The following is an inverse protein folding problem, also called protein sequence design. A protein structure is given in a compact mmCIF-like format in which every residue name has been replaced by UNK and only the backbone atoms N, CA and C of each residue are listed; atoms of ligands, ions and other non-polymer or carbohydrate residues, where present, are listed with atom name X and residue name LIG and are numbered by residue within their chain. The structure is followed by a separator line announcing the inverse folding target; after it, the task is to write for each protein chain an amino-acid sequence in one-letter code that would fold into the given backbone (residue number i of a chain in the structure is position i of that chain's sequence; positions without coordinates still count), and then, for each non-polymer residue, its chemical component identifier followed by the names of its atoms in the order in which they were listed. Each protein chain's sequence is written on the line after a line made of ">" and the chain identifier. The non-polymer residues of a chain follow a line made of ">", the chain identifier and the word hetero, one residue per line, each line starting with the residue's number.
data_IF_984472933280
#
_entry.id   IF_984472933280
#
_cell.length_a   1.000
_cell.length_b   1.000
_cell.length_c   1.000
_cell.angle_alpha   90.00
_cell.angle_beta   90.00
_cell.angle_gamma   90.00
#
_symmetry.space_group_name_H-M   'P 1'
#
loop_
_entity.id
_entity.type
_entity.pdbx_description
1 polymer ?
#
# COMPACT_ATOMS: atom_id res chain seq x y z
N UNK A 1 10.49 -13.55 -2.16
CA UNK A 1 11.30 -12.53 -1.29
C UNK A 1 11.27 -12.89 0.19
N UNK A 2 10.62 -13.67 1.12
CA UNK A 2 10.79 -14.34 2.25
C UNK A 2 11.66 -14.48 2.52
N UNK A 3 12.11 -15.78 1.63
CA UNK A 3 13.19 -17.02 2.55
C UNK A 3 14.94 -16.19 2.77
N UNK A 4 15.05 -14.83 1.66
CA UNK A 4 16.33 -14.34 2.13
C UNK A 4 16.41 -13.79 3.53
N UNK A 5 15.09 -13.55 4.22
CA UNK A 5 14.68 -12.87 5.05
C UNK A 5 14.42 -13.62 6.59
N UNK A 6 14.93 -15.04 6.40
CA UNK A 6 14.58 -16.16 7.16
C UNK A 6 15.90 -16.89 7.18
N UNK A 7 16.24 -17.13 5.73
CA UNK A 7 17.67 -17.79 5.40
C UNK A 7 19.00 -16.92 6.28
N UNK A 8 19.25 -15.67 6.10
CA UNK A 8 19.98 -14.34 6.47
C UNK A 8 19.85 -14.73 7.61
N UNK A 9 19.65 -14.55 8.76
CA UNK A 9 19.35 -13.96 10.09
C UNK A 9 20.16 -15.89 10.45
N UNK A 10 19.89 -17.26 10.10
CA UNK A 10 19.87 -18.27 10.66
C UNK A 10 21.73 -18.58 9.91
N UNK A 11 21.68 -18.26 8.58
CA UNK A 11 23.27 -18.17 8.24
C UNK A 11 23.90 -17.06 9.30
N UNK A 12 23.10 -15.86 9.40
CA UNK A 12 24.36 -15.06 9.88
C UNK A 12 24.64 -15.76 11.59
N UNK A 13 23.86 -16.35 12.00
CA UNK A 13 23.38 -16.34 13.49
C UNK A 13 24.65 -17.99 13.83
N UNK A 14 24.77 -18.69 12.82
CA UNK A 14 25.45 -19.62 12.84
C UNK A 14 26.81 -19.51 12.39
N UNK A 15 27.01 -18.72 11.27
CA UNK A 15 28.75 -17.98 11.46
C UNK A 15 29.22 -17.60 12.33
N UNK A 16 28.84 -16.57 12.88
CA UNK A 16 28.54 -15.63 14.46
C UNK A 16 29.23 -16.56 15.65
N UNK A 17 28.41 -18.25 15.69
CA UNK A 17 28.87 -18.79 16.95
C UNK A 17 29.96 -20.04 16.38
N UNK A 18 29.57 -19.72 15.26
CA UNK A 18 31.17 -21.20 14.77
C UNK A 18 32.80 -19.91 14.26
N UNK A 19 32.53 -18.87 13.67
CA UNK A 19 34.45 -18.49 13.03
C UNK A 19 33.89 -16.96 13.48
N UNK A 20 32.82 -16.49 13.90
CA UNK A 20 32.33 -14.47 14.27
C UNK A 20 32.40 -13.95 13.35
N UNK A 21 32.03 -12.66 14.42
CA UNK A 21 31.04 -11.59 13.95
C UNK A 21 31.99 -11.30 12.54
N UNK A 22 33.13 -11.01 12.43
CA UNK A 22 33.70 -10.63 11.41
C UNK A 22 33.44 -10.98 9.97
N UNK A 23 33.50 -12.07 10.02
CA UNK A 23 32.98 -13.41 8.73
C UNK A 23 31.54 -12.92 8.41
N UNK A 24 30.61 -13.30 8.92
CA UNK A 24 29.23 -11.97 8.22
C UNK A 24 29.61 -11.01 7.84
N UNK A 25 30.37 -9.78 8.49
CA UNK A 25 30.67 -8.69 7.30
C UNK A 25 31.73 -8.92 5.99
N UNK A 26 32.16 -10.03 5.95
CA UNK A 26 32.75 -10.63 5.08
C UNK A 26 32.07 -10.57 4.12
N UNK A 27 31.30 -12.30 4.45
CA UNK A 27 30.41 -12.71 3.71
C UNK A 27 29.03 -11.55 2.92
N UNK A 28 28.59 -10.66 3.43
CA UNK A 28 27.85 -9.64 3.13
C UNK A 28 28.81 -8.49 2.34
N UNK A 29 29.96 -8.49 2.32
CA UNK A 29 30.77 -7.22 1.18
C UNK A 29 30.66 -8.31 0.27
N UNK A 30 30.63 -9.69 0.20
CA UNK A 30 31.04 -10.61 -1.01
C UNK A 30 29.61 -10.36 -1.71
N UNK A 31 28.94 -11.15 -0.78
CA UNK A 31 26.92 -10.89 -1.91
C UNK A 31 26.81 -9.71 -2.36
N UNK A 32 27.28 -8.55 -1.57
CA UNK A 32 27.02 -7.30 -2.09
C UNK A 32 27.41 -6.69 -3.55
N UNK A 33 28.27 -7.08 -3.67
CA UNK A 33 29.89 -6.99 -4.69
C UNK A 33 29.27 -7.96 -5.80
N UNK A 34 29.04 -9.14 -5.41
CA UNK A 34 27.85 -10.34 -6.57
C UNK A 34 26.43 -9.33 -6.86
N UNK A 35 25.93 -8.98 -6.25
CA UNK A 35 24.52 -8.30 -6.86
C UNK A 35 24.45 -7.69 -7.51
N UNK A 36 25.76 -6.79 -7.08
CA UNK A 36 26.02 -5.38 -7.78
C UNK A 36 26.78 -5.44 -9.11
N UNK A 37 27.28 -6.79 -9.29
CA UNK A 37 27.63 -7.27 -10.79
C UNK A 37 26.74 -8.35 -11.58
N UNK A 38 25.70 -8.87 -10.88
CA UNK A 38 24.43 -9.42 -11.87
C UNK A 38 23.61 -8.03 -11.97
N UNK A 39 23.39 -6.90 -11.34
CA UNK A 39 23.20 -5.71 -11.49
C UNK A 39 23.18 -5.07 -12.67
N UNK A 40 24.55 -5.38 -12.78
CA UNK A 40 25.12 -4.52 -13.87
C UNK A 40 25.30 -5.47 -15.35
N UNK A 41 24.61 -6.83 -15.32
CA UNK A 41 24.82 -7.51 -16.36
C UNK A 41 23.53 -7.26 -16.82
N UNK A 42 22.29 -7.49 -16.15
CA UNK A 42 21.12 -7.50 -16.43
C UNK A 42 20.19 -6.30 -17.41
N UNK A 43 19.91 -6.93 -18.75
CA UNK A 43 19.97 -6.28 -19.59
C UNK A 43 18.17 -6.41 -19.91
N UNK A 44 17.57 -5.01 -19.34
CA UNK A 44 16.03 -4.85 -19.80
C UNK A 44 16.08 -4.50 -21.20
N UNK A 45 15.18 -5.39 -21.76
CA UNK A 45 14.55 -5.13 -22.75
C UNK A 45 13.61 -3.71 -22.57
N UNK A 46 14.15 -2.80 -23.36
CA UNK A 46 12.94 -1.88 -22.58
C UNK A 46 12.09 -1.21 -23.78
N UNK A 47 10.88 -1.41 -23.52
CA UNK A 47 9.88 -1.39 -24.26
C UNK A 47 9.53 0.57 -24.32
N UNK A 48 9.99 0.86 -25.85
CA UNK A 48 9.95 2.14 -25.73
C UNK A 48 8.34 2.99 -25.56
N UNK A 49 7.91 3.14 -24.72
CA UNK A 49 6.57 4.33 -24.67
C UNK A 49 6.70 4.84 -25.81
N UNK A 50 5.53 5.31 -26.82
CA UNK A 50 5.50 6.54 -27.66
C UNK A 50 5.37 7.88 -27.01
N UNK A 51 4.67 7.88 -25.53
CA UNK A 51 4.64 9.18 -24.81
C UNK A 51 5.53 9.68 -24.41
N UNK A 52 6.76 9.26 -24.57
CA UNK A 52 8.35 9.17 -23.80
C UNK A 52 8.53 9.19 -22.77
N UNK A 53 9.20 9.65 -21.54
CA UNK A 53 9.58 8.83 -20.22
C UNK A 53 8.55 9.86 -19.44
N UNK A 54 7.76 9.53 -18.61
CA UNK A 54 6.93 10.52 -17.54
C UNK A 54 8.26 11.76 -16.75
N UNK A 55 7.91 12.55 -16.56
CA UNK A 55 8.64 13.83 -15.36
C UNK A 55 8.42 13.33 -14.07
N UNK A 56 9.56 13.35 -13.29
CA UNK A 56 10.01 12.42 -12.02
C UNK A 56 8.72 13.20 -11.51
N UNK A 57 8.56 14.63 -10.83
CA UNK A 57 7.86 15.57 -9.82
C UNK A 57 6.00 15.21 -10.89
N UNK A 58 5.49 15.43 -11.99
CA UNK A 58 4.25 14.68 -12.56
C UNK A 58 4.32 13.47 -12.20
N UNK A 59 4.94 12.46 -11.88
CA UNK A 59 4.91 11.03 -11.92
C UNK A 59 4.84 10.45 -10.03
N UNK A 60 5.34 11.58 -9.25
CA UNK A 60 5.21 11.76 -8.12
C UNK A 60 3.88 11.90 -7.77
N UNK A 61 3.42 13.23 -8.23
CA UNK A 61 2.51 13.80 -7.81
C UNK A 61 1.07 13.20 -7.63
N UNK A 62 1.02 12.44 -9.05
CA UNK A 62 0.12 11.25 -9.61
C UNK A 62 -0.20 10.24 -9.16
N UNK A 63 0.94 9.87 -8.20
CA UNK A 63 1.42 8.89 -7.65
C UNK A 63 0.55 8.91 -6.08
N UNK A 64 0.55 10.28 -5.75
CA UNK A 64 0.25 10.86 -4.28
C UNK A 64 -1.57 10.65 -4.56
N UNK A 65 -1.69 11.63 -5.60
CA UNK A 65 -3.64 11.73 -6.08
C UNK A 65 -4.09 10.43 -5.95
N UNK A 66 -3.22 9.31 -6.76
CA UNK A 66 -4.38 7.99 -6.12
C UNK A 66 -3.95 7.30 -4.77
N UNK A 67 -2.84 7.44 -4.33
CA UNK A 67 -3.48 7.23 -3.13
C UNK A 67 -4.71 8.25 -2.54
N UNK A 68 -4.07 9.24 -2.13
CA UNK A 68 -5.35 9.90 -1.69
C UNK A 68 -6.16 9.88 -1.96
N UNK A 69 -6.95 9.67 -3.53
CA UNK A 69 -8.58 9.28 -3.50
C UNK A 69 -8.80 8.03 -3.67
N UNK A 70 -7.90 7.35 -3.67
CA UNK A 70 -8.57 5.46 -3.74
C UNK A 70 -8.90 5.03 -1.99
N UNK A 71 -9.74 5.00 -1.69
CA UNK A 71 -9.97 4.57 -0.13
C UNK A 71 -9.47 2.87 0.23
N UNK A 72 -9.16 2.38 -0.29
CA UNK A 72 -8.73 0.98 -0.04
C UNK A 72 -7.20 1.18 -0.22
N UNK A 73 -6.50 1.78 -1.20
CA UNK A 73 -5.16 1.71 -0.21
C UNK A 73 -4.88 2.73 0.42
N UNK A 74 -5.74 3.66 1.05
CA UNK A 74 -5.34 4.65 2.32
C UNK A 74 -5.50 3.50 3.21
N UNK A 75 -6.47 2.10 3.47
CA UNK A 75 -6.76 1.63 3.79
C UNK A 75 -6.16 0.48 4.71
N UNK A 76 -5.25 -0.23 2.67
CA UNK A 76 -3.94 -0.56 3.31
C UNK A 76 -2.57 -0.33 4.34
N UNK A 77 -2.79 1.51 3.94
CA UNK A 77 -1.29 1.73 4.30
C UNK A 77 -1.57 2.33 5.52
N UNK A 78 -3.01 2.49 6.25
CA UNK A 78 -3.35 2.83 7.85
C UNK A 78 -3.33 1.14 8.37
N UNK A 79 -3.62 0.41 7.38
CA UNK A 79 -3.50 -0.99 8.51
C UNK A 79 -1.76 -1.73 8.70
N UNK A 80 -0.92 -1.20 7.08
CA UNK A 80 -0.16 -1.83 7.28
C UNK A 80 1.20 -0.88 8.27
N UNK A 81 0.84 0.54 8.56
CA UNK A 81 1.33 0.96 9.78
C UNK A 81 0.97 1.21 10.93
N UNK A 82 -0.25 0.78 11.32
CA UNK A 82 -0.30 -0.14 12.59
C UNK A 82 -0.42 -0.82 12.98
N UNK A 83 -0.19 -2.10 12.22
CA UNK A 83 0.43 -3.32 12.12
C UNK A 83 1.82 -3.26 12.52
N UNK A 84 3.07 -2.77 11.99
CA UNK A 84 4.14 -2.59 12.30
C UNK A 84 3.82 -1.46 13.59
N UNK A 85 3.47 -0.80 13.77
CA UNK A 85 3.50 0.26 14.83
C UNK A 85 3.58 -0.59 16.28
N UNK A 86 2.69 -1.83 16.20
CA UNK A 86 2.49 -2.31 17.73
C UNK A 86 3.54 -3.75 17.58
N UNK A 87 3.42 -4.32 16.28
CA UNK A 87 4.57 -5.53 15.99
C UNK A 87 6.05 -5.51 16.63
N UNK A 88 6.69 -3.83 15.89
CA UNK A 88 7.41 -3.75 16.59
C UNK A 88 7.72 -3.64 17.85
N UNK A 89 6.97 -2.86 18.71
CA UNK A 89 7.49 -3.18 20.60
C UNK A 89 7.96 -4.80 20.89
N UNK A 90 7.54 -6.28 20.45
CA UNK A 90 8.41 -6.90 20.80
C UNK A 90 9.92 -7.00 20.28
N UNK A 91 10.67 -7.12 18.98
CA UNK A 91 11.16 -7.23 18.70
C UNK A 91 12.12 -5.73 19.67
N UNK A 92 11.81 -4.44 19.43
CA UNK A 92 12.56 -3.60 19.75
C UNK A 92 13.21 -3.80 21.34
N UNK A 93 12.28 -4.39 22.21
CA UNK A 93 12.26 -5.16 23.46
C UNK A 93 13.14 -6.03 23.78
N UNK A 94 13.20 -6.71 22.58
CA UNK A 94 14.02 -7.85 22.77
C UNK A 94 14.78 -8.31 23.43
N UNK A 95 16.13 -7.51 23.03
CA UNK A 95 16.97 -7.32 23.83
C UNK A 95 16.87 -7.64 25.46
N UNK A 96 16.32 -6.20 25.47
CA UNK A 96 15.92 -6.37 27.09
C UNK A 96 14.98 -7.53 28.18
N UNK A 97 14.13 -8.08 26.85
CA UNK A 97 13.42 -9.06 27.60
C UNK A 97 14.70 -10.93 27.91
N UNK A 98 15.52 -10.81 26.48
CA UNK A 98 16.35 -11.69 26.74
C UNK A 98 17.08 -11.39 28.10
N UNK A 99 17.63 -10.29 28.43
CA UNK A 99 18.18 -10.71 29.69
C UNK A 99 17.63 -10.44 31.02
N UNK A 100 16.73 -10.53 31.00
CA UNK A 100 15.61 -10.88 31.93
C UNK A 100 15.21 -12.33 32.57
N UNK A 101 15.54 -12.91 31.67
CA UNK A 101 14.92 -14.47 30.98
C UNK A 101 16.43 -14.86 32.24
N UNK A 102 16.37 -16.05 32.82
CA UNK A 102 17.61 -16.44 34.03
C UNK A 102 18.37 -16.97 33.07
N UNK A 103 18.79 -17.45 32.09
CA UNK A 103 20.01 -17.62 31.48
C UNK A 103 20.51 -16.57 30.68
N UNK A 104 20.32 -14.94 30.53
CA UNK A 104 20.75 -13.65 30.25
C UNK A 104 21.75 -13.73 29.23
N UNK A 105 22.16 -14.41 28.20
CA UNK A 105 23.03 -14.78 27.41
C UNK A 105 22.77 -14.28 26.52
N UNK A 106 24.07 -14.41 25.53
CA UNK A 106 23.82 -13.98 23.73
C UNK A 106 23.17 -14.92 22.89
N UNK A 107 23.46 -16.36 24.14
CA UNK A 107 22.61 -17.29 23.30
C UNK A 107 20.95 -17.24 23.44
N UNK A 108 20.57 -17.10 24.24
CA UNK A 108 18.95 -16.57 24.44
C UNK A 108 18.81 -15.74 23.14
N UNK A 109 18.69 -14.34 23.67
CA UNK A 109 18.53 -13.81 22.16
C UNK A 109 18.34 -14.51 20.58
N UNK A 110 19.56 -15.26 20.53
CA UNK A 110 19.51 -16.04 19.54
C UNK A 110 18.85 -17.27 19.28
N UNK A 111 18.62 -18.00 20.28
CA UNK A 111 17.38 -18.91 20.45
C UNK A 111 16.05 -18.33 19.89
N UNK A 112 15.82 -17.24 20.61
CA UNK A 112 14.48 -16.52 20.68
C UNK A 112 14.32 -16.05 19.02
N UNK A 113 15.58 -15.41 18.35
CA UNK A 113 15.11 -14.86 16.91
C UNK A 113 15.09 -16.11 16.15
N UNK A 114 15.88 -17.39 16.46
CA UNK A 114 15.78 -18.43 15.57
C UNK A 114 14.69 -19.44 15.77
N UNK A 115 13.97 -19.01 17.07
CA UNK A 115 12.32 -19.66 17.33
C UNK A 115 11.79 -18.96 16.38
N UNK A 116 11.71 -17.53 16.28
CA UNK A 116 10.66 -16.47 15.18
C UNK A 116 11.24 -17.00 13.92
N UNK A 117 12.36 -17.01 13.44
CA UNK A 117 12.30 -17.71 12.18
C UNK A 117 11.70 -18.72 11.78
N UNK A 118 12.11 -19.87 12.37
CA UNK A 118 11.22 -20.91 12.35
C UNK A 118 9.49 -21.37 11.82
N UNK A 119 9.04 -20.12 12.81
CA UNK A 119 7.59 -20.12 12.71
C UNK A 119 7.37 -19.37 11.51
N UNK A 120 8.20 -18.37 11.26
CA UNK A 120 7.52 -17.36 9.62
C UNK A 120 8.20 -18.85 8.80
N UNK A 121 8.50 -19.77 8.69
CA UNK A 121 9.25 -21.15 7.87
C UNK A 121 7.65 -21.60 7.64
N UNK A 122 7.34 -22.26 8.63
CA UNK A 122 6.04 -22.80 9.29
C UNK A 122 4.76 -21.97 8.29
N UNK A 123 5.03 -20.84 8.59
CA UNK A 123 3.35 -20.06 8.21
C UNK A 123 3.88 -19.56 6.56
N UNK A 124 5.00 -20.02 6.11
CA UNK A 124 5.12 -19.15 4.47
C UNK A 124 4.99 -20.96 4.12
N UNK A 125 5.29 -21.95 4.33
CA UNK A 125 4.88 -23.29 3.86
C UNK A 125 3.06 -23.60 4.16
N UNK A 126 2.76 -23.25 4.70
CA UNK A 126 1.24 -23.27 5.22
C UNK A 126 0.31 -22.18 4.38
N UNK A 127 0.62 -21.19 4.00
CA UNK A 127 0.43 -19.66 3.85
C UNK A 127 -0.88 -19.72 2.31
N UNK A 128 -0.17 -21.23 1.19
CA UNK A 128 -1.23 -21.43 0.37
C UNK A 128 -2.41 -22.21 0.41
N UNK A 129 -2.50 -22.96 1.88
CA UNK A 129 -3.47 -23.70 2.46
C UNK A 129 -4.61 -22.81 2.92
N UNK A 130 -4.08 -21.82 3.82
CA UNK A 130 -4.42 -21.26 4.51
C UNK A 130 -5.49 -19.72 4.05
N UNK A 131 -5.04 -19.41 2.81
CA UNK A 131 -5.32 -18.74 1.68
C UNK A 131 -6.62 -19.49 1.65
N UNK A 132 -6.42 -20.50 0.88
CA UNK A 132 -8.20 -21.60 0.85
C UNK A 132 -9.30 -21.20 1.73
N UNK A 133 -8.70 -21.12 2.94
CA UNK A 133 -10.03 -21.65 4.17
C UNK A 133 -9.96 -20.26 4.15
N UNK A 134 -9.38 -19.05 4.15
CA UNK A 134 -9.93 -17.53 5.26
C UNK A 134 -9.77 -16.72 4.12
N UNK A 135 -10.99 -16.13 4.19
CA UNK A 135 -10.94 -14.49 3.36
C UNK A 135 -9.59 -14.02 4.26
N UNK A 136 -9.26 -12.52 2.94
CA UNK A 136 -7.94 -11.97 3.77
C UNK A 136 -7.81 -11.19 4.51
N UNK A 137 -9.57 -10.05 5.00
CA UNK A 137 -9.81 -9.44 6.21
C UNK A 137 -9.77 -10.46 7.31
N UNK A 138 -10.25 -11.76 7.43
CA UNK A 138 -10.24 -12.70 8.58
C UNK A 138 -8.68 -13.05 8.92
N UNK A 139 -7.99 -13.10 7.47
CA UNK A 139 -6.62 -13.90 7.67
C UNK A 139 -5.74 -12.52 8.42
N UNK A 140 -5.59 -11.14 8.22
CA UNK A 140 -5.34 -10.08 8.77
C UNK A 140 -5.58 -10.06 10.22
N UNK A 141 -6.70 -10.21 10.51
CA UNK A 141 -7.41 -10.12 11.98
C UNK A 141 -7.07 -11.37 12.92
N UNK A 142 -6.98 -12.64 12.34
CA UNK A 142 -7.00 -13.82 13.07
C UNK A 142 -5.13 -13.70 13.35
N UNK A 143 -4.12 -13.40 12.47
CA UNK A 143 -2.58 -13.17 12.65
C UNK A 143 -2.47 -11.96 13.43
N UNK A 144 -3.13 -10.73 13.53
CA UNK A 144 -2.67 -9.70 14.38
C UNK A 144 -3.63 -10.26 16.17
N UNK A 145 -4.42 -11.12 16.03
CA UNK A 145 -4.74 -11.74 17.44
C UNK A 145 -3.74 -12.47 17.74
N UNK A 146 -3.52 -13.34 17.13
CA UNK A 146 -2.87 -14.61 17.52
C UNK A 146 -1.43 -13.92 17.87
N UNK A 147 -0.30 -12.83 16.49
CA UNK A 147 0.19 -12.19 17.62
C UNK A 147 0.42 -11.23 18.91
N UNK A 148 -0.89 -10.75 19.20
CA UNK A 148 -1.04 -10.13 20.35
C UNK A 148 -0.85 -11.16 21.87
N UNK A 149 -1.43 -12.23 20.89
CA UNK A 149 -2.15 -13.24 22.61
C UNK A 149 -0.01 -13.48 22.61
N UNK A 150 0.72 -13.83 21.13
CA UNK A 150 2.27 -14.51 21.61
C UNK A 150 3.07 -13.14 22.01
N UNK A 151 3.12 -11.65 21.70
CA UNK A 151 3.48 -10.71 22.40
C UNK A 151 3.04 -11.15 24.17
N UNK A 152 1.56 -10.84 24.38
CA UNK A 152 1.10 -10.87 25.88
C UNK A 152 1.95 -12.70 26.55
N UNK A 153 2.11 -13.51 25.33
CA UNK A 153 2.71 -14.77 26.18
C UNK A 153 4.36 -14.44 26.85
N UNK A 154 4.73 -13.91 25.93
CA UNK A 154 6.03 -13.43 25.59
C UNK A 154 6.39 -12.65 27.07
N UNK A 155 5.41 -11.21 27.07
CA UNK A 155 5.97 -10.74 28.72
C UNK A 155 5.67 -11.58 29.92
N UNK A 156 4.77 -12.58 29.79
CA UNK A 156 4.63 -13.47 31.12
C UNK A 156 5.55 -14.88 30.83
N UNK A 157 6.56 -14.88 30.23
CA UNK A 157 7.59 -16.33 30.05
C UNK A 157 7.78 -16.45 30.96
N UNK A 158 8.14 -17.46 32.23
CA UNK A 158 8.65 -17.62 33.19
C UNK A 158 10.36 -17.86 32.64
N UNK A 159 10.79 -18.41 31.64
CA UNK A 159 11.95 -19.36 30.74
C UNK A 159 12.09 -18.92 29.39
N UNK A 160 13.30 -19.15 29.27
CA UNK A 160 13.91 -19.39 27.58
C UNK A 160 13.16 -19.89 26.76
N UNK A 161 12.56 -20.97 27.18
CA UNK A 161 11.55 -22.12 26.07
C UNK A 161 10.01 -21.33 25.81
N UNK A 162 9.89 -21.15 27.02
CA UNK A 162 8.37 -20.46 26.47
C UNK A 162 8.42 -19.51 25.98
N UNK A 163 9.57 -19.01 25.96
CA UNK A 163 9.63 -17.47 25.35
C UNK A 163 9.69 -17.61 24.00
N UNK A 164 10.29 -18.90 23.51
CA UNK A 164 10.79 -19.26 22.12
C UNK A 164 9.87 -20.06 21.50
N UNK A 165 8.89 -20.91 22.30
CA UNK A 165 7.63 -21.24 22.09
C UNK A 165 6.61 -19.59 21.70
N UNK A 166 6.99 -18.69 22.38
CA UNK A 166 5.74 -17.78 22.22
C UNK A 166 6.72 -16.47 20.76
N UNK A 167 7.86 -16.86 20.28
CA UNK A 167 8.53 -16.26 19.48
C UNK A 167 8.01 -16.84 18.33
N UNK A 168 8.22 -18.17 18.48
CA UNK A 168 7.98 -19.16 16.97
C UNK A 168 6.41 -19.02 16.71
N UNK A 169 5.61 -18.59 17.49
CA UNK A 169 3.83 -18.21 17.16
C UNK A 169 4.13 -16.68 16.71
N UNK A 170 4.93 -16.06 17.15
CA UNK A 170 4.93 -14.47 16.85
C UNK A 170 5.14 -14.45 15.92
N UNK A 171 6.73 -15.33 14.80
CA UNK A 171 7.24 -15.23 13.57
C UNK A 171 5.82 -15.88 12.63
N UNK A 172 5.20 -16.84 13.49
CA UNK A 172 4.38 -17.14 12.27
C UNK A 172 3.09 -16.18 11.91
N UNK A 173 2.47 -15.62 13.03
CA UNK A 173 1.31 -14.49 12.77
C UNK A 173 1.89 -13.06 12.20
N UNK A 174 3.26 -12.63 12.58
CA UNK A 174 4.11 -11.40 11.85
C UNK A 174 3.90 -12.20 10.48
N UNK A 175 4.61 -12.56 9.21
CA UNK A 175 4.77 -13.35 8.03
C UNK A 175 3.50 -13.30 7.69
N UNK A 176 2.23 -14.31 8.09
CA UNK A 176 1.23 -14.16 7.78
C UNK A 176 0.31 -12.70 8.00
N UNK A 177 0.59 -12.17 8.93
CA UNK A 177 -0.20 -10.42 8.79
C UNK A 177 0.51 -9.49 7.38
N UNK A 178 1.56 -9.07 7.69
CA UNK A 178 2.74 -8.83 6.73
C UNK A 178 2.39 -9.43 5.29
N UNK A 179 2.26 -10.65 4.82
CA UNK A 179 2.30 -11.48 3.71
C UNK A 179 0.79 -10.61 3.04
N UNK A 180 -0.50 -10.88 4.10
CA UNK A 180 -1.94 -10.59 3.57
C UNK A 180 -1.83 -9.18 3.37
N UNK A 181 -1.42 -7.90 4.17
CA UNK A 181 -1.24 -6.67 3.79
C UNK A 181 -0.74 -6.33 2.46
N UNK A 182 0.73 -7.28 2.70
CA UNK A 182 1.14 -6.66 1.00
C UNK A 182 0.41 -7.26 0.23
N UNK A 183 -0.28 -7.91 -0.22
CA UNK A 183 -1.26 -8.57 -1.33
C UNK A 183 -1.93 -7.81 -1.34
N UNK A 184 -2.82 -7.42 -0.33
CA UNK A 184 -3.44 -6.17 -0.18
C UNK A 184 -3.19 -4.91 -0.91
N UNK A 185 -2.78 -4.42 -0.44
CA UNK A 185 -1.91 -3.25 -1.55
C UNK A 185 -1.48 -2.86 -2.71
N UNK A 186 -1.08 -4.74 -2.92
CA UNK A 186 -0.45 -4.81 -4.67
C UNK A 186 -2.12 -4.81 -5.11
N UNK A 187 -2.75 -5.29 -4.69
CA UNK A 187 -3.67 -5.58 -5.77
C UNK A 187 -4.94 -4.70 -5.42
N UNK A 188 -5.10 -3.75 -4.67
CA UNK A 188 -5.45 -2.47 -4.72
C UNK A 188 -4.85 -1.16 -5.75
N UNK A 189 -3.51 -1.66 -6.42
CA UNK A 189 -3.12 -0.58 -7.06
C UNK A 189 -2.68 -1.25 -8.96
N UNK A 190 -3.42 -0.81 -10.05
CA UNK A 190 -3.30 -0.91 -11.31
C UNK A 190 -1.80 -0.57 -11.57
N UNK A 191 -1.38 -1.43 -12.68
CA UNK A 191 0.18 -1.43 -13.20
C UNK A 191 0.84 -0.85 -12.97
N UNK A 192 0.27 0.82 -13.57
CA UNK A 192 1.31 2.03 -13.93
C UNK A 192 1.47 3.01 -13.05
N UNK A 193 1.02 2.82 -11.65
CA UNK A 193 1.03 3.00 -10.53
C UNK A 193 1.65 2.17 -9.56
N UNK A 194 1.56 1.32 -9.85
CA UNK A 194 1.99 0.09 -8.69
C UNK A 194 3.35 0.14 -7.79
N UNK A 195 4.13 0.45 -8.65
CA UNK A 195 5.43 0.93 -8.03
C UNK A 195 6.09 2.00 -6.98
N UNK A 196 5.11 3.24 -7.29
CA UNK A 196 4.71 4.60 -6.50
C UNK A 196 4.02 4.02 -5.09
N UNK A 197 3.06 3.17 -5.82
CA UNK A 197 2.00 2.99 -4.95
C UNK A 197 2.69 2.01 -3.49
N UNK A 198 3.66 0.95 -3.88
CA UNK A 198 4.69 -0.13 -2.83
C UNK A 198 5.38 0.74 -2.16
N UNK A 199 6.23 1.67 -2.69
CA UNK A 199 7.09 2.33 -2.37
C UNK A 199 6.41 3.35 -1.14
N UNK A 200 5.08 3.85 -1.54
CA UNK A 200 4.40 4.54 -0.23
C UNK A 200 3.77 3.51 0.78
N UNK A 201 3.77 2.12 0.76
CA UNK A 201 3.66 0.78 1.28
C UNK A 201 5.04 0.51 2.39
N UNK A 202 5.55 1.02 1.51
CA UNK A 202 7.64 0.69 2.42
C UNK A 202 7.64 2.00 3.39
N UNK A 203 7.21 3.14 2.92
CA UNK A 203 6.97 4.49 4.19
C UNK A 203 6.39 4.38 5.25
N UNK A 204 5.40 3.56 5.29
CA UNK A 204 4.33 2.91 6.35
C UNK A 204 4.69 2.39 6.83
N UNK A 205 5.51 1.40 6.51
CA UNK A 205 5.92 0.07 7.38
C UNK A 205 7.37 0.46 7.95
N UNK A 206 7.98 1.31 7.67
CA UNK A 206 9.64 1.93 8.04
C UNK A 206 8.88 3.25 9.12
N UNK A 207 8.13 3.85 9.14
CA UNK A 207 7.32 5.53 9.38
C UNK A 207 6.52 4.45 10.94
N UNK A 208 5.84 3.36 10.39
CA UNK A 208 5.13 2.72 11.42
C UNK A 208 6.52 2.24 12.59
N UNK A 209 7.24 1.15 11.83
CA UNK A 209 8.30 0.42 12.46
C UNK A 209 8.88 1.57 13.50
N UNK A 210 9.64 3.11 13.16
CA UNK A 210 10.00 3.78 13.73
C UNK A 210 9.37 4.23 15.20
N UNK A 211 8.24 4.63 14.87
CA UNK A 211 7.57 5.22 15.56
C UNK A 211 6.84 4.29 16.77
N UNK A 212 6.73 2.82 16.38
CA UNK A 212 6.81 1.99 17.16
C UNK A 212 7.82 1.41 18.20
N UNK A 213 8.96 1.57 17.68
CA UNK A 213 10.32 1.49 18.56
C UNK A 213 10.25 2.71 19.37
N UNK A 214 10.20 3.56 19.13
CA UNK A 214 10.46 4.88 20.20
C UNK A 214 9.46 4.84 21.02
N UNK A 215 8.01 4.73 20.53
CA UNK A 215 6.96 4.84 21.67
C UNK A 215 6.79 3.57 22.43
N UNK A 216 7.01 2.71 22.23
CA UNK A 216 7.26 1.29 22.95
C UNK A 216 8.56 1.22 23.90
N UNK A 217 9.72 1.89 23.41
CA UNK A 217 10.82 2.23 24.05
C UNK A 217 10.32 2.46 24.93
N UNK A 218 10.21 4.19 24.60
CA UNK A 218 9.58 4.70 26.03
C UNK A 218 8.87 4.57 27.14
N UNK A 219 7.63 4.03 26.28
CA UNK A 219 6.75 2.96 27.59
C UNK A 219 7.69 2.29 28.50
N UNK A 220 7.85 1.25 27.67
CA UNK A 220 9.30 0.37 28.76
C UNK A 220 10.09 1.15 29.80
N UNK A 221 10.92 2.31 29.34
CA UNK A 221 11.08 3.14 30.50
C UNK A 221 11.14 3.67 31.35
N UNK A 222 9.47 4.31 31.09
CA UNK A 222 8.85 5.07 31.81
C UNK A 222 7.81 3.97 33.00
N UNK A 223 7.50 2.81 32.45
CA UNK A 223 6.66 1.68 33.10
C UNK A 223 7.23 0.54 33.46
N UNK A 224 7.38 -0.76 32.78
CA UNK A 224 8.21 -1.75 32.30
C UNK A 224 8.00 -2.28 31.10
N UNK A 225 8.77 -3.82 31.25
CA UNK A 225 8.75 -3.84 29.68
C UNK A 225 7.46 -4.91 29.43
N UNK A 226 7.01 -5.76 30.44
CA UNK A 226 5.76 -6.36 30.69
C UNK A 226 4.72 -5.50 30.07
N UNK A 227 4.69 -4.23 31.04
CA UNK A 227 3.29 -3.23 30.70
C UNK A 227 3.67 -2.53 29.54
N UNK A 228 4.65 -2.43 28.82
CA UNK A 228 4.63 -1.99 27.44
C UNK A 228 4.00 -3.01 26.23
N UNK A 229 4.60 -4.19 26.58
CA UNK A 229 3.70 -5.71 25.91
C UNK A 229 2.57 -5.81 25.79
N UNK A 230 1.89 -5.49 26.87
CA UNK A 230 0.36 -5.63 27.18
C UNK A 230 -0.03 -4.64 26.45
N UNK A 231 0.51 -3.31 27.11
CA UNK A 231 -0.69 -2.37 26.23
C UNK A 231 -0.26 -2.05 24.45
N UNK A 232 1.15 -2.68 24.05
CA UNK A 232 0.98 -2.95 22.91
C UNK A 232 0.28 -4.02 22.12
N UNK A 233 -0.04 -5.40 22.85
CA UNK A 233 -0.82 -6.40 22.31
C UNK A 233 -2.22 -5.60 22.28
N UNK A 234 -2.55 -5.10 23.51
CA UNK A 234 -4.12 -4.89 23.87
C UNK A 234 -4.41 -3.27 22.41
N UNK A 235 -3.49 -3.03 22.57
CA UNK A 235 -4.13 -1.52 21.36
C UNK A 235 -3.90 -1.62 20.18
N UNK A 236 -2.98 -2.76 19.63
CA UNK A 236 -2.52 -3.47 18.32
C UNK A 236 -4.10 -3.93 17.81
N UNK A 237 -4.88 -5.19 19.00
CA UNK A 237 -6.01 -5.79 18.46
C UNK A 237 -6.46 -4.77 18.06
N UNK A 238 -7.34 -3.83 19.24
CA UNK A 238 -8.54 -2.84 19.08
C UNK A 238 -8.28 -2.05 17.92
N UNK A 239 -6.60 -0.82 17.38
CA UNK A 239 -6.91 -0.71 16.72
C UNK A 239 -6.77 -1.19 15.13
N UNK A 240 -6.35 -2.23 15.25
CA UNK A 240 -6.85 -2.91 13.57
C UNK A 240 -7.86 -3.37 13.48
N UNK A 241 -8.80 -3.95 14.86
CA UNK A 241 -9.99 -4.21 14.71
C UNK A 241 -10.80 -3.06 14.30
N UNK A 242 -10.62 -1.74 14.11
CA UNK A 242 -11.05 -0.22 13.70
C UNK A 242 -10.93 0.17 13.12
N UNK A 243 -9.76 0.06 12.64
CA UNK A 243 -9.64 -0.19 11.05
C UNK A 243 -9.90 -0.77 10.15
N UNK A 244 -10.14 -1.96 10.08
CA UNK A 244 -10.81 -3.18 9.33
C UNK A 244 -12.11 -2.68 9.43
N UNK A 245 -13.27 -2.05 10.92
CA UNK A 245 -14.55 -1.82 10.56
C UNK A 245 -14.76 -0.57 9.85
N UNK A 246 -14.11 0.31 9.89
CA UNK A 246 -14.34 1.97 9.37
C UNK A 246 -13.31 2.15 8.15
N UNK A 247 -12.49 1.34 7.63
CA UNK A 247 -11.35 1.67 6.56
C UNK A 247 -12.07 0.87 5.53
N UNK A 248 -12.65 -0.21 6.05
CA UNK A 248 -13.05 -1.74 4.53
C UNK A 248 -14.39 -1.52 3.87
N UNK A 249 -15.37 -1.29 5.26
CA UNK A 249 -17.08 -0.88 4.50
C UNK A 249 -17.38 0.13 3.70
N UNK A 250 -16.48 0.81 3.43
CA UNK A 250 -16.54 1.93 2.21
C UNK A 250 -16.24 1.61 0.72
N UNK A 251 -15.48 0.34 0.61
CA UNK A 251 -14.93 0.35 -0.98
C UNK A 251 -15.02 -0.86 -1.69
N UNK A 252 -16.52 -0.55 -2.38
CA UNK A 252 -16.68 -1.83 -3.60
C UNK A 252 -15.60 -2.06 -4.43
N UNK A 253 -15.72 -3.41 -4.17
CA UNK A 253 -14.68 -3.96 -5.37
C UNK A 253 -14.24 -3.13 -6.46
N UNK A 254 -13.49 -2.07 -7.02
CA UNK A 254 -13.50 -1.58 -8.44
C UNK A 254 -12.82 -2.53 -9.30
N UNK A 255 -13.14 -2.29 -10.32
CA UNK A 255 -12.37 -3.62 -11.38
C UNK A 255 -11.11 -2.66 -11.81
N UNK A 256 -10.12 -2.83 -11.49
CA UNK A 256 -8.57 -2.42 -11.73
C UNK A 256 -8.31 -3.14 -12.96
N UNK A 257 -8.86 -4.12 -14.17
CA UNK A 257 -8.29 -4.27 -14.67
C UNK A 257 -8.43 -3.53 -16.00
N UNK A 258 -6.40 -3.02 -17.15
CA UNK A 258 -6.84 -1.72 -18.08
C UNK A 258 -7.77 -2.42 -18.99
N UNK A 259 -8.29 -1.43 -19.11
CA UNK A 259 -9.02 -1.20 -20.16
C UNK A 259 -8.70 -0.63 -21.77
N UNK A 260 -9.07 -0.29 -22.92
CA UNK A 260 -8.74 0.24 -24.04
C UNK A 260 -9.60 0.68 -24.64
N UNK A 261 -11.31 0.54 -24.34
CA UNK A 261 -12.16 0.87 -24.86
C UNK A 261 -12.61 2.58 -25.22
N UNK A 262 -11.33 3.35 -24.65
CA UNK A 262 -11.22 4.65 -24.57
C UNK A 262 -10.38 4.65 -25.82
N UNK A 263 -10.37 5.16 -27.28
CA UNK A 263 -9.78 5.94 -28.09
C UNK A 263 -8.80 7.04 -27.41
N UNK A 264 -7.74 6.99 -27.68
CA UNK A 264 -6.97 7.92 -27.49
C UNK A 264 -7.49 9.21 -28.71
N UNK A 265 -7.29 10.69 -28.53
CA UNK A 265 -7.70 11.57 -29.48
C UNK A 265 -6.76 11.55 -30.35
N UNK A 266 -6.71 11.84 -31.83
CA UNK A 266 -5.57 11.79 -32.53
C UNK A 266 -5.58 13.44 -32.65
N UNK A 267 -4.41 13.72 -32.25
CA UNK A 267 -4.26 14.99 -32.36
C UNK A 267 -3.04 15.20 -33.52
N UNK A 268 -3.47 16.26 -33.78
CA UNK A 268 -2.49 17.29 -34.74
C UNK A 268 -1.27 18.23 -34.35
N UNK A 269 -0.33 18.55 -34.77
CA UNK A 269 0.49 18.91 -33.54
C UNK A 269 0.40 19.73 -33.01
N UNK A 270 -0.27 19.29 -31.86
CA UNK A 270 -0.45 20.62 -30.85
C UNK A 270 0.71 21.22 -30.20
N UNK A 271 0.64 22.57 -29.45
CA UNK A 271 1.81 22.80 -28.74
C UNK A 271 1.90 21.64 -27.75
N UNK A 272 3.23 21.12 -27.02
CA UNK A 272 3.49 20.51 -25.64
C UNK A 272 3.12 21.45 -24.49
N UNK A 273 2.62 22.91 -24.56
CA UNK A 273 3.10 23.59 -23.39
C UNK A 273 1.89 24.34 -23.25
N UNK A 274 1.12 24.51 -22.04
CA UNK A 274 0.03 24.93 -21.54
C UNK A 274 -0.90 23.93 -20.82
N UNK A 275 -1.55 24.36 -19.80
CA UNK A 275 -2.89 22.86 -19.21
C UNK A 275 -3.88 22.68 -20.47
N UNK A 276 -4.04 21.97 -20.24
CA UNK A 276 -5.61 20.83 -21.19
C UNK A 276 -6.88 21.15 -20.19
N UNK A 277 -7.33 21.99 -21.09
CA UNK A 277 -9.24 21.88 -19.67
C UNK A 277 -10.14 21.12 -21.16
N UNK A 278 -10.38 20.07 -20.64
CA UNK A 278 -11.48 19.07 -21.50
C UNK A 278 -12.81 19.41 -20.74
N UNK A 279 -14.03 19.73 -21.68
CA UNK A 279 -14.94 19.71 -21.04
C UNK A 279 -16.38 19.02 -21.25
N UNK A 280 -16.67 18.26 -20.99
CA UNK A 280 -17.84 17.11 -21.35
C UNK A 280 -19.12 18.06 -21.14
N UNK A 281 -20.49 18.05 -22.07
CA UNK A 281 -21.41 18.60 -21.77
C UNK A 281 -22.61 17.43 -21.62
N UNK A 282 -23.17 17.47 -20.09
CA UNK A 282 -24.32 16.55 -20.17
C UNK A 282 -26.08 17.48 -19.95
N UNK A 283 -26.51 17.11 -20.79
CA UNK A 283 -28.30 17.43 -20.68
C UNK A 283 -28.99 16.05 -19.20
N UNK A 284 -29.68 16.47 -18.83
CA UNK A 284 -29.91 15.72 -17.56
C UNK A 284 -31.48 16.03 -17.18
N UNK A 285 -32.29 14.95 -16.96
CA UNK A 285 -33.27 15.21 -15.81
C UNK A 285 -33.11 16.31 -14.98
N UNK A 286 -34.36 17.54 -14.54
CA UNK A 286 -33.40 18.45 -13.82
C UNK A 286 -34.16 17.23 -12.22
N UNK A 287 -34.92 16.23 -12.26
CA UNK A 287 -35.72 15.77 -11.30
C UNK A 287 -34.75 14.91 -10.64
N UNK A 288 -33.52 14.28 -11.75
CA UNK A 288 -32.60 13.54 -11.48
C UNK A 288 -31.52 14.13 -10.90
N UNK A 289 -31.05 15.30 -10.80
CA UNK A 289 -30.05 16.10 -10.29
C UNK A 289 -29.03 15.28 -9.25
N UNK A 290 -30.02 15.06 -8.30
CA UNK A 290 -29.26 14.92 -7.13
C UNK A 290 -28.62 13.19 -6.95
N UNK A 291 -29.41 12.40 -7.66
CA UNK A 291 -28.60 11.38 -8.24
C UNK A 291 -27.30 11.33 -8.79
N UNK A 292 -27.11 12.41 -10.14
CA UNK A 292 -26.06 12.46 -11.21
C UNK A 292 -24.83 13.44 -10.40
N UNK A 293 -25.33 13.99 -9.38
CA UNK A 293 -24.47 14.63 -8.56
C UNK A 293 -23.89 13.66 -7.61
N UNK A 294 -24.42 13.37 -6.95
CA UNK A 294 -23.92 12.15 -6.33
C UNK A 294 -22.62 10.65 -7.45
N UNK A 295 -23.03 10.97 -8.77
CA UNK A 295 -22.04 9.73 -9.62
C UNK A 295 -21.40 10.43 -9.88
N UNK A 296 -21.32 12.01 -10.12
CA UNK A 296 -20.53 13.28 -10.50
C UNK A 296 -19.30 12.98 -9.52
N UNK A 297 -19.67 12.95 -8.37
CA UNK A 297 -18.13 12.70 -7.33
C UNK A 297 -17.02 11.37 -7.39
N UNK A 298 -18.17 10.37 -7.90
CA UNK A 298 -17.09 9.00 -8.03
C UNK A 298 -16.70 9.85 -9.76
N UNK A 299 -16.72 10.17 -10.30
CA UNK A 299 -15.96 10.93 -11.81
C UNK A 299 -14.91 11.71 -11.02
N UNK A 300 -15.37 12.24 -10.43
CA UNK A 300 -14.21 13.52 -9.80
C UNK A 300 -13.23 12.67 -9.27
N UNK A 301 -13.30 11.56 -8.52
CA UNK A 301 -12.39 10.71 -7.52
C UNK A 301 -11.56 9.88 -9.20
N UNK A 302 -12.66 9.25 -9.60
CA UNK A 302 -11.61 8.37 -10.95
C UNK A 302 -10.92 9.78 -11.99
N UNK A 303 -11.00 11.03 -11.85
CA UNK A 303 -10.67 11.95 -12.66
C UNK A 303 -8.97 12.17 -12.05
N UNK A 304 -9.36 12.36 -10.94
CA UNK A 304 -7.99 12.87 -10.47
C UNK A 304 -7.01 11.89 -9.85
N UNK A 305 -7.53 10.55 -9.74
CA UNK A 305 -6.67 9.17 -9.60
C UNK A 305 -5.84 9.19 -10.64
N UNK A 306 -6.34 9.37 -12.24
CA UNK A 306 -5.86 8.87 -13.22
C UNK A 306 -4.96 10.50 -13.37
N UNK A 307 -4.69 11.63 -12.53
CA UNK A 307 -3.76 12.38 -12.96
C UNK A 307 -4.07 14.00 -13.20
N UNK A 308 -5.84 13.81 -13.33
CA UNK A 308 -5.93 15.44 -13.20
C UNK A 308 -5.60 16.33 -12.40
N UNK A 309 -5.38 17.53 -12.74
CA UNK A 309 -5.10 18.29 -11.76
C UNK A 309 -6.13 19.48 -10.78
N UNK A 310 -7.05 19.30 -11.80
CA UNK A 310 -8.54 19.76 -11.26
C UNK A 310 -9.56 19.43 -12.23
N UNK A 311 -10.73 19.18 -11.34
CA UNK A 311 -12.35 18.90 -11.73
C UNK A 311 -12.92 19.47 -11.09
N UNK A 312 -14.21 20.18 -11.93
CA UNK A 312 -15.51 20.85 -12.02
C UNK A 312 -16.60 20.38 -12.30
N UNK A 313 -17.69 20.49 -11.58
CA UNK A 313 -19.17 19.89 -11.77
C UNK A 313 -19.69 21.65 -12.08
N UNK A 314 -19.73 22.34 -13.39
CA UNK A 314 -20.42 23.88 -13.70
C UNK A 314 -22.31 23.15 -13.90
N UNK A 315 -22.98 23.71 -13.10
CA UNK A 315 -24.31 23.95 -13.94
C UNK A 315 -24.59 24.76 -14.13
N UNK A 316 -25.35 25.42 -15.89
CA UNK A 316 -26.15 26.92 -16.28
C UNK A 316 -27.24 26.99 -15.76
N UNK A 317 -26.95 28.23 -15.14
CA UNK A 317 -27.98 28.94 -14.40
C UNK A 317 -28.87 29.34 -15.77
N UNK A 318 -28.81 29.31 -16.50
CA UNK A 318 -30.10 30.13 -17.75
C UNK A 318 -30.69 28.68 -18.14
N UNK A 319 -30.01 27.48 -18.19
CA UNK A 319 -30.81 25.76 -18.66
C UNK A 319 -30.58 25.38 -17.75
N UNK A 320 -31.52 24.80 -16.83
CA UNK A 320 -32.02 23.57 -16.09
C UNK A 320 -32.08 22.65 -16.59
N UNK A 321 -30.98 21.58 -15.89
CA UNK A 321 -31.01 20.48 -16.17
C UNK A 321 -29.10 20.14 -17.08
N UNK A 322 -28.71 21.04 -17.92
CA UNK A 322 -27.33 21.58 -18.40
C UNK A 322 -26.55 21.28 -17.20
N UNK A 323 -25.28 20.46 -17.58
CA UNK A 323 -24.01 20.41 -16.68
C UNK A 323 -22.56 20.10 -17.47
N UNK A 324 -21.61 20.83 -16.93
CA UNK A 324 -20.44 20.66 -17.96
C UNK A 324 -19.48 20.32 -17.19
N UNK A 325 -18.93 19.00 -16.78
CA UNK A 325 -18.21 18.08 -16.56
C UNK A 325 -16.67 18.78 -17.08
N UNK A 326 -15.77 19.63 -16.59
CA UNK A 326 -14.57 20.37 -16.26
C UNK A 326 -13.21 19.34 -15.98
N UNK A 327 -12.72 19.11 -16.63
CA UNK A 327 -10.78 18.54 -16.14
C UNK A 327 -9.78 19.42 -16.86
N UNK A 328 -9.40 19.36 -15.87
CA UNK A 328 -7.78 20.48 -16.17
C UNK A 328 -6.47 19.21 -16.13
N UNK A 329 -5.54 18.83 -17.34
CA UNK A 329 -4.65 18.24 -17.44
C UNK A 329 -3.64 19.38 -17.46
N UNK A 330 -2.35 18.98 -16.80
CA UNK A 330 -0.99 19.55 -16.74
C UNK A 330 -0.44 20.01 -18.13
N UNK A 331 -0.38 18.91 -19.09
CA UNK A 331 -0.13 19.02 -20.68
C UNK A 331 -1.35 18.00 -21.46
N UNK A 332 -0.69 18.27 -22.78
CA UNK A 332 -1.30 17.45 -23.76
C UNK A 332 -0.95 15.60 -23.49
N UNK A 333 0.32 15.86 -23.31
CA UNK A 333 1.21 14.32 -22.92
C UNK A 333 0.14 13.86 -22.02
N UNK A 334 0.07 14.29 -20.66
CA UNK A 334 -0.40 13.97 -19.56
C UNK A 334 -1.85 13.69 -20.18
N UNK A 335 -2.58 14.58 -20.68
CA UNK A 335 -4.20 13.93 -20.80
C UNK A 335 -3.97 12.33 -21.83
N UNK A 336 -3.54 12.73 -22.83
CA UNK A 336 -3.03 11.32 -23.38
C UNK A 336 -2.72 9.77 -22.73
N UNK A 337 -2.02 10.13 -21.66
CA UNK A 337 -1.35 9.42 -20.78
C UNK A 337 -2.70 8.83 -19.49
N UNK A 338 -3.37 9.62 -19.42
CA UNK A 338 -4.84 8.97 -18.72
C UNK A 338 -5.85 8.10 -19.21
N UNK A 339 -5.88 8.06 -20.84
CA UNK A 339 -6.16 6.86 -21.70
C UNK A 339 -4.97 5.71 -21.31
N UNK A 340 -4.10 5.67 -21.19
CA UNK A 340 -3.18 4.18 -20.40
C UNK A 340 -3.89 3.57 -19.63
N UNK A 341 -4.41 4.40 -18.32
CA UNK A 341 -4.90 4.89 -16.72
C UNK A 341 -5.93 3.97 -17.09
N UNK A 342 -6.84 4.23 -17.91
CA UNK A 342 -8.07 3.36 -17.70
C UNK A 342 -8.47 2.14 -17.34
N UNK A 343 -9.25 2.35 -16.35
CA UNK A 343 -9.63 0.44 -16.03
C UNK A 343 -11.08 0.54 -16.42
N UNK A 344 -11.52 -1.08 -16.16
CA UNK A 344 -12.70 -1.37 -16.57
C UNK A 344 -13.89 -0.93 -15.59
N UNK A 345 -13.55 -0.25 -14.42
CA UNK A 345 -14.49 0.02 -13.32
C UNK A 345 -14.46 1.58 -14.01
N UNK A 346 -13.68 2.16 -14.71
CA UNK A 346 -14.10 3.52 -15.42
C UNK A 346 -14.99 3.54 -16.61
N UNK A 347 -14.79 2.44 -17.35
CA UNK A 347 -15.48 2.38 -18.10
C UNK A 347 -17.36 1.90 -17.85
N UNK A 348 -17.34 1.38 -16.61
CA UNK A 348 -18.49 1.12 -16.28
C UNK A 348 -19.24 2.16 -15.78
N UNK A 349 -18.53 3.24 -15.04
CA UNK A 349 -18.94 4.71 -14.78
C UNK A 349 -19.20 5.41 -15.83
N UNK A 350 -18.48 5.57 -17.23
CA UNK A 350 -19.42 6.32 -18.21
C UNK A 350 -19.94 5.59 -18.77
N UNK A 351 -21.03 4.63 -18.69
CA UNK A 351 -22.02 4.21 -19.16
C UNK A 351 -23.17 4.62 -18.03
N UNK A 352 -22.40 4.20 -16.68
CA UNK A 352 -23.56 4.43 -15.75
C UNK A 352 -23.78 6.48 -15.63
N UNK A 353 -22.80 7.25 -16.56
CA UNK A 353 -23.14 8.80 -16.56
C UNK A 353 -23.73 9.13 -17.80
N UNK A 354 -23.63 8.79 -19.03
CA UNK A 354 -23.90 8.22 -20.52
C UNK A 354 -25.68 7.91 -20.00
N UNK A 355 -26.56 6.83 -18.99
CA UNK A 355 -27.46 6.93 -19.08
C UNK A 355 -28.08 7.74 -18.42
N UNK A 356 -27.41 9.31 -17.70
CA UNK A 356 -28.58 10.27 -17.47
C UNK A 356 -28.34 11.16 -18.18
N UNK A 357 -27.98 10.71 -19.33
CA UNK A 357 -28.03 11.93 -20.72
C UNK A 357 -29.32 11.63 -21.63
N UNK A 358 -30.24 12.71 -21.81
CA UNK A 358 -31.28 13.01 -22.50
C UNK A 358 -31.47 13.27 -23.79
N UNK A 359 -30.79 14.05 -24.12
CA UNK A 359 -29.73 14.83 -25.16
C UNK A 359 -29.83 13.81 -26.44
N UNK A 360 -30.20 13.84 -27.71
CA UNK A 360 -30.54 13.30 -28.80
C UNK A 360 -29.33 12.65 -29.51
N UNK A 361 -28.16 13.70 -29.04
CA UNK A 361 -26.65 13.30 -29.48
C UNK A 361 -25.91 12.94 -28.27
N UNK A 362 -25.00 12.39 -28.60
CA UNK A 362 -23.93 12.00 -27.42
C UNK A 362 -23.19 13.31 -26.35
N UNK A 363 -22.83 13.68 -25.41
CA UNK A 363 -22.45 14.68 -25.10
C UNK A 363 -21.31 14.44 -25.53
N UNK A 364 -21.10 16.66 -25.49
CA UNK A 364 -20.10 16.83 -26.71
C UNK A 364 -19.04 16.94 -25.65
N UNK A 365 -17.54 16.45 -25.77
CA UNK A 365 -16.38 16.83 -25.58
C UNK A 365 -15.58 17.90 -26.36
N UNK A 366 -15.14 19.07 -25.77
CA UNK A 366 -14.18 19.88 -25.99
C UNK A 366 -13.32 20.00 -25.50
N UNK A 367 -11.85 20.37 -26.27
CA UNK A 367 -10.57 20.09 -25.75
C UNK A 367 -10.03 21.99 -25.78
N UNK A 368 -9.77 22.26 -25.33
CA UNK A 368 -9.06 23.68 -25.15
C UNK A 368 -7.63 23.50 -24.04
N UNK A 369 -6.24 24.15 -24.89
CA UNK A 369 -5.09 24.70 -23.98
C UNK A 369 -5.54 25.68 -24.02
N UNK A 370 -5.07 25.96 -22.11
CA UNK A 370 -5.19 27.20 -21.70
C UNK A 370 -4.02 28.30 -22.11
N UNK A 371 -3.96 29.25 -23.37
CA UNK A 371 -3.05 30.38 -23.68
C UNK A 371 -2.91 31.09 -22.54
N UNK A 372 -0.86 31.21 -21.67
CA UNK A 372 -0.91 32.16 -21.22
C UNK A 372 -0.14 33.45 -21.79
N UNK A 373 -1.49 34.48 -21.63
CA UNK A 373 -1.45 35.66 -21.80
C UNK A 373 -0.77 36.85 -21.64
N UNK A 374 0.97 36.50 -21.31
CA UNK A 374 2.24 36.55 -20.43
C UNK A 374 3.07 37.59 -21.31
#
# INVERSE_FOLDING_TARGET
>A
MNVSRIVGPLVAGAIIASLGTQYVFVLNAVLSVISGFVIMRWRRTHKPNPLGRERLISAMRVGMQYVAQSSRIRAALAQVALFFLHSTALLALLPLIARGLHTGDAGTFTLLLASMGTGAIGAALSMSRLRQWLPRDALVMRATLLQSAATVAMAIAPNAWVAAIAMAVNGMAWITCANALSVSAQLSLPDWVRARGMSMYQMAIVGGSALGAALWGQTATVTSVPTALFVAALSGSVCMYLAQRWLLDTSLEEDLTPSREFEAPVAGQLPCDGHVVVTIAYVIDPLRAGDFKALMQESRRSRLRQGALGWELLRDMGKPGHYLEQIIDDTWTEHLRRFDRVTASDVALRERKLAFHIGDEPPVITRCVIDNLS
#
